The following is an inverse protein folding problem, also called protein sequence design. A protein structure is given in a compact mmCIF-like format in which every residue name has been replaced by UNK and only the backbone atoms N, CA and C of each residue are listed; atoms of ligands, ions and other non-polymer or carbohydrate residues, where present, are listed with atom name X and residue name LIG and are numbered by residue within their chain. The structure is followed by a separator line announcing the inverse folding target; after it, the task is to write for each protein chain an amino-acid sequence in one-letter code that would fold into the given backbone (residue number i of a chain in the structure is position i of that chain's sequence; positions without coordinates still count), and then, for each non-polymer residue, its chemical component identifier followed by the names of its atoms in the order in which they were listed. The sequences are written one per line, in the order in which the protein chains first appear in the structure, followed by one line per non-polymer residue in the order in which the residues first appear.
data_IF_517146880585
#
_entry.id   IF_517146880585
#
_cell.length_a   1.000
_cell.length_b   1.000
_cell.length_c   1.000
_cell.angle_alpha   90.00
_cell.angle_beta   90.00
_cell.angle_gamma   90.00
#
_symmetry.space_group_name_H-M   'P 1'
#
loop_
_entity.id
_entity.type
_entity.pdbx_description
1 polymer ?
#
# COMPACT_ATOMS: atom_id res chain seq x y z
N UNK A 1 -17.14 -16.91 11.56
CA UNK A 1 -18.97 -16.79 10.73
C UNK A 1 -19.55 -15.36 11.60
N UNK A 2 -19.84 -15.54 12.51
CA UNK A 2 -20.92 -14.58 13.09
C UNK A 2 -20.52 -13.41 13.22
N UNK A 3 -19.02 -12.73 13.12
CA UNK A 3 -18.38 -11.62 13.28
C UNK A 3 -18.34 -10.98 11.72
N UNK A 4 -18.53 -11.83 10.90
CA UNK A 4 -18.26 -11.63 9.05
C UNK A 4 -19.85 -11.22 8.81
N UNK A 5 -20.29 -11.60 9.54
CA UNK A 5 -22.08 -11.54 9.46
C UNK A 5 -22.27 -9.72 10.06
N UNK A 6 -21.88 -9.78 10.94
CA UNK A 6 -21.98 -8.36 11.42
C UNK A 6 -21.15 -7.10 10.99
N UNK A 7 -20.17 -7.51 10.25
CA UNK A 7 -19.26 -6.18 9.98
C UNK A 7 -20.01 -6.39 8.07
N UNK A 8 -20.40 -7.52 7.83
CA UNK A 8 -21.18 -7.76 6.55
C UNK A 8 -22.48 -6.63 6.54
N UNK A 9 -23.22 -6.71 7.42
CA UNK A 9 -24.12 -6.01 7.43
C UNK A 9 -24.47 -4.60 8.10
N UNK A 10 -23.35 -4.23 8.70
CA UNK A 10 -22.66 -2.66 8.95
C UNK A 10 -21.81 -1.97 7.49
N UNK A 11 -21.52 -2.77 6.71
CA UNK A 11 -20.80 -2.42 5.79
C UNK A 11 -22.11 -2.19 4.64
N UNK A 12 -23.02 -2.97 4.10
CA UNK A 12 -24.07 -2.93 3.45
C UNK A 12 -24.96 -2.04 3.85
N UNK A 13 -25.06 -1.78 5.10
CA UNK A 13 -26.11 -0.34 5.27
C UNK A 13 -25.69 0.80 5.35
N UNK A 14 -24.31 0.70 5.11
CA UNK A 14 -23.26 1.90 4.64
C UNK A 14 -23.23 2.39 3.45
N UNK A 15 -22.94 0.65 2.72
CA UNK A 15 -22.51 1.14 1.09
C UNK A 15 -24.14 1.60 0.63
N UNK A 16 -25.46 1.23 1.13
CA UNK A 16 -26.79 1.21 0.90
C UNK A 16 -27.09 3.10 1.02
N UNK A 17 -26.83 3.64 2.44
CA UNK A 17 -26.64 4.90 2.92
C UNK A 17 -25.98 5.56 1.08
N UNK A 18 -24.45 5.23 1.01
CA UNK A 18 -23.71 5.93 0.21
C UNK A 18 -24.28 5.89 -1.39
N UNK A 19 -24.90 5.00 -1.63
CA UNK A 19 -25.55 3.98 -2.83
C UNK A 19 -26.93 5.38 -2.66
N UNK A 20 -27.45 5.65 -2.37
CA UNK A 20 -28.79 6.75 -2.10
C UNK A 20 -28.47 7.94 -2.12
N UNK A 21 -27.44 8.36 -1.33
CA UNK A 21 -27.23 9.86 -1.27
C UNK A 21 -26.16 10.13 -2.94
N UNK A 22 -25.42 9.33 -3.43
CA UNK A 22 -25.24 9.14 -4.77
C UNK A 22 -26.10 8.97 -6.16
N UNK A 23 -27.78 8.57 -5.44
CA UNK A 23 -28.52 8.69 -6.83
C UNK A 23 -29.05 9.81 -6.40
N UNK A 24 -29.05 10.76 -5.33
CA UNK A 24 -29.96 11.37 -5.50
C UNK A 24 -29.26 12.75 -5.56
N UNK A 25 -27.70 13.28 -5.09
CA UNK A 25 -26.88 14.00 -5.92
C UNK A 25 -26.66 14.45 -7.30
N UNK A 26 -27.16 13.59 -7.95
CA UNK A 26 -27.33 13.71 -9.38
C UNK A 26 -26.04 14.15 -10.09
N UNK A 27 -25.12 14.72 -9.32
CA UNK A 27 -24.13 15.34 -10.25
C UNK A 27 -22.62 13.70 -9.93
N UNK A 28 -22.56 13.18 -11.46
CA UNK A 28 -21.95 11.94 -11.58
C UNK A 28 -20.65 12.90 -12.89
N UNK A 29 -20.07 13.52 -12.44
CA UNK A 29 -19.10 14.50 -12.92
C UNK A 29 -18.01 13.20 -13.42
N UNK A 30 -18.37 12.71 -14.68
CA UNK A 30 -17.11 11.97 -14.91
C UNK A 30 -15.77 12.52 -15.33
N UNK A 31 -14.87 12.55 -14.62
CA UNK A 31 -13.78 13.56 -14.67
C UNK A 31 -12.86 11.98 -15.76
N UNK A 32 -12.76 11.62 -16.10
CA UNK A 32 -11.53 10.82 -16.75
C UNK A 32 -10.22 10.98 -16.26
N UNK A 33 -9.91 10.00 -15.28
CA UNK A 33 -7.98 10.44 -14.87
C UNK A 33 -7.64 9.12 -15.51
N UNK A 34 -6.21 9.08 -16.17
CA UNK A 34 -5.16 8.22 -16.36
C UNK A 34 -5.26 7.07 -15.93
N UNK A 35 -5.25 7.08 -14.70
CA UNK A 35 -5.07 6.10 -13.41
C UNK A 35 -6.93 5.20 -13.22
N UNK A 36 -7.92 5.54 -13.99
CA UNK A 36 -9.16 4.99 -14.07
C UNK A 36 -9.29 3.82 -14.82
N UNK A 37 -8.59 3.79 -16.01
CA UNK A 37 -8.17 3.20 -17.62
C UNK A 37 -7.45 2.37 -16.65
N UNK A 38 -6.13 2.29 -15.99
CA UNK A 38 -5.66 1.14 -15.54
C UNK A 38 -6.26 0.52 -14.61
N UNK A 39 -6.96 0.95 -13.79
CA UNK A 39 -7.82 0.04 -12.53
C UNK A 39 -8.70 -0.82 -13.01
N UNK A 40 -9.79 0.24 -13.89
CA UNK A 40 -10.25 -0.34 -15.18
C UNK A 40 -9.96 -1.62 -15.86
N UNK A 41 -8.59 -1.24 -16.00
CA UNK A 41 -7.86 -3.02 -17.20
C UNK A 41 -7.81 -4.47 -15.77
N UNK A 42 -7.26 -3.42 -15.22
CA UNK A 42 -7.34 -4.67 -13.68
C UNK A 42 -8.12 -5.31 -13.36
N UNK A 43 -9.61 -4.78 -12.79
CA UNK A 43 -11.26 -5.18 -12.89
C UNK A 43 -10.89 -5.97 -13.88
N UNK A 44 -11.29 -5.75 -15.33
CA UNK A 44 -11.43 -6.41 -16.74
C UNK A 44 -10.64 -7.82 -16.77
N UNK A 45 -9.42 -7.97 -16.80
CA UNK A 45 -8.31 -8.55 -16.44
C UNK A 45 -8.98 -9.89 -15.39
N UNK A 46 -9.19 -8.98 -14.25
CA UNK A 46 -9.28 -10.38 -13.12
C UNK A 46 -10.90 -10.83 -13.55
N UNK A 47 -11.70 -10.48 -13.72
CA UNK A 47 -13.39 -10.36 -14.32
C UNK A 47 -12.96 -11.77 -15.57
N UNK A 48 -12.17 -11.05 -16.45
CA UNK A 48 -11.94 -12.72 -17.48
C UNK A 48 -11.14 -13.27 -17.33
N UNK A 49 -10.21 -13.62 -16.23
CA UNK A 49 -9.36 -14.52 -15.87
C UNK A 49 -10.63 -15.56 -14.78
N UNK A 50 -11.25 -14.48 -14.28
CA UNK A 50 -12.55 -15.52 -13.46
C UNK A 50 -13.82 -16.25 -14.37
N UNK A 51 -14.28 -15.82 -15.29
CA UNK A 51 -14.63 -16.01 -16.26
C UNK A 51 -14.50 -16.87 -16.87
N UNK A 52 -13.32 -16.85 -17.58
CA UNK A 52 -12.66 -17.60 -18.80
C UNK A 52 -11.81 -19.47 -18.54
N UNK A 53 -11.66 -18.53 -17.18
CA UNK A 53 -9.91 -19.95 -16.62
C UNK A 53 -11.01 -20.21 -15.21
N UNK A 54 -11.14 -19.67 -14.32
CA UNK A 54 -11.64 -20.20 -12.91
C UNK A 54 -12.38 -21.14 -13.09
N UNK A 55 -12.04 -22.27 -12.39
CA UNK A 55 -13.34 -23.94 -12.31
C UNK A 55 -14.33 -23.05 -11.12
N UNK A 56 -13.99 -22.41 -10.28
CA UNK A 56 -15.21 -22.28 -9.08
C UNK A 56 -15.36 -20.64 -9.03
N UNK A 57 -15.79 -20.10 -9.88
CA UNK A 57 -16.31 -18.48 -10.70
C UNK A 57 -16.66 -17.96 -8.86
N UNK A 58 -17.46 -18.68 -8.08
CA UNK A 58 -18.38 -17.82 -6.94
C UNK A 58 -16.83 -17.79 -5.65
N UNK A 59 -16.06 -18.89 -5.20
CA UNK A 59 -14.89 -18.87 -4.71
C UNK A 59 -13.80 -17.90 -5.44
N UNK A 60 -13.71 -17.68 -6.77
CA UNK A 60 -13.19 -16.78 -7.12
C UNK A 60 -13.27 -14.99 -6.67
N UNK A 61 -15.05 -14.78 -7.05
CA UNK A 61 -15.54 -13.74 -6.82
C UNK A 61 -15.29 -13.19 -5.37
N UNK A 62 -15.34 -14.05 -4.11
CA UNK A 62 -15.52 -13.98 -3.35
C UNK A 62 -14.38 -14.23 -2.10
N UNK A 63 -12.93 -14.39 -2.80
CA UNK A 63 -12.21 -14.03 -2.13
C UNK A 63 -11.24 -13.33 -1.54
N UNK A 64 -10.72 -13.30 -0.53
CA UNK A 64 -10.67 -11.88 0.34
C UNK A 64 -9.41 -11.06 -0.23
N UNK A 65 -8.89 -12.02 -0.61
CA UNK A 65 -7.22 -11.57 -0.97
C UNK A 65 -6.68 -10.88 -2.13
N UNK A 66 -7.55 -11.99 -3.42
CA UNK A 66 -7.40 -11.21 -4.66
C UNK A 66 -8.61 -11.84 -5.57
N UNK A 67 -9.85 -11.49 -5.06
CA UNK A 67 -11.09 -12.36 -5.35
C UNK A 67 -11.52 -10.74 -6.67
N UNK A 68 -12.33 -11.15 -7.26
CA UNK A 68 -12.93 -10.33 -8.40
C UNK A 68 -13.94 -9.17 -7.55
N UNK A 69 -14.25 -9.95 -6.65
CA UNK A 69 -15.29 -8.51 -5.49
C UNK A 69 -14.46 -7.69 -4.88
N UNK A 70 -13.28 -7.84 -4.54
CA UNK A 70 -12.45 -7.16 -3.60
C UNK A 70 -11.94 -6.29 -4.57
N UNK A 71 -11.49 -6.79 -5.76
CA UNK A 71 -10.60 -5.74 -6.68
C UNK A 71 -11.36 -4.43 -6.94
N UNK A 72 -12.97 -5.43 -7.52
CA UNK A 72 -13.54 -3.98 -8.07
C UNK A 72 -13.78 -3.13 -6.64
N UNK A 73 -14.13 -3.77 -5.86
CA UNK A 73 -14.18 -2.70 -4.43
C UNK A 73 -12.98 -2.04 -4.19
N UNK A 74 -11.95 -2.29 -4.35
CA UNK A 74 -11.01 -1.77 -4.37
C UNK A 74 -10.67 -0.32 -5.28
N UNK A 75 -10.63 -0.78 -6.94
CA UNK A 75 -10.91 -0.13 -7.78
C UNK A 75 -11.96 1.38 -7.97
N UNK A 76 -13.33 0.83 -7.48
CA UNK A 76 -14.61 1.80 -6.52
C UNK A 76 -13.77 2.66 -5.89
N UNK A 77 -13.40 2.35 -4.42
CA UNK A 77 -12.92 2.68 -3.77
C UNK A 77 -11.82 3.96 -3.93
N UNK A 78 -10.77 3.54 -4.67
CA UNK A 78 -9.77 4.41 -5.28
C UNK A 78 -10.39 5.76 -6.28
N UNK A 79 -11.32 5.18 -7.33
CA UNK A 79 -11.79 6.04 -7.85
C UNK A 79 -12.53 7.09 -7.24
N UNK A 80 -13.46 7.09 -6.36
CA UNK A 80 -13.45 7.81 -5.81
C UNK A 80 -12.72 8.54 -4.21
N UNK A 81 -11.69 8.12 -4.19
CA UNK A 81 -10.77 8.45 -3.01
C UNK A 81 -10.31 9.55 -4.29
N UNK A 82 -9.87 9.21 -5.09
CA UNK A 82 -8.99 10.15 -6.44
C UNK A 82 -9.89 11.54 -6.80
N UNK A 83 -11.20 11.55 -6.36
CA UNK A 83 -12.33 12.65 -6.81
C UNK A 83 -12.31 13.33 -5.70
N UNK A 84 -12.34 12.68 -4.59
CA UNK A 84 -12.59 13.56 -3.05
C UNK A 84 -11.09 14.42 -2.81
N UNK A 85 -11.41 15.79 -2.22
CA UNK A 85 -10.10 16.44 -2.07
C UNK A 85 -9.90 16.15 -0.52
N UNK A 86 -10.06 14.99 0.20
CA UNK A 86 -9.93 14.29 1.19
C UNK A 86 -8.88 13.56 0.80
N UNK A 87 -7.74 13.00 0.38
CA UNK A 87 -6.44 12.47 0.20
C UNK A 87 -5.90 12.63 1.51
N UNK A 88 -6.06 13.89 1.79
CA UNK A 88 -5.33 14.06 3.32
C UNK A 88 -6.42 13.29 4.66
N UNK A 89 -7.14 12.83 4.34
CA UNK A 89 -7.79 12.20 5.75
C UNK A 89 -7.74 10.62 5.36
N UNK A 90 -7.52 10.16 3.93
CA UNK A 90 -7.11 8.77 4.13
C UNK A 90 -5.81 8.25 4.41
N UNK A 91 -4.45 9.35 4.04
CA UNK A 91 -3.53 9.38 4.70
C UNK A 91 -3.65 9.10 5.94
N UNK A 92 -3.87 10.39 6.83
CA UNK A 92 -4.31 10.06 8.19
C UNK A 92 -4.94 8.71 9.07
N UNK A 93 -5.61 8.23 8.28
CA UNK A 93 -6.62 7.02 8.53
C UNK A 93 -5.90 5.75 8.51
N UNK A 94 -4.93 6.21 7.20
CA UNK A 94 -3.69 5.04 7.35
C UNK A 94 -2.54 4.90 8.30
N UNK A 95 -2.12 6.27 8.78
CA UNK A 95 -1.24 6.36 9.34
C UNK A 95 -2.12 6.28 10.89
N UNK A 96 -3.00 6.32 11.53
CA UNK A 96 -3.78 5.82 12.89
C UNK A 96 -4.60 4.41 12.75
N UNK A 97 -4.53 3.42 11.03
CA UNK A 97 -4.30 2.26 11.19
C UNK A 97 -2.92 1.90 11.77
N UNK A 98 -2.02 1.99 11.30
CA UNK A 98 -0.67 1.75 11.47
C UNK A 98 -0.26 1.53 12.87
N UNK A 99 -0.37 3.25 13.90
CA UNK A 99 -0.73 3.01 15.11
C UNK A 99 -1.61 1.71 15.65
N UNK A 100 -3.13 2.17 15.25
CA UNK A 100 -3.37 1.06 16.20
C UNK A 100 -2.98 -0.76 16.14
N UNK A 101 -2.69 -0.72 14.49
CA UNK A 101 -2.18 -2.29 14.69
C UNK A 101 -0.78 -2.37 15.47
N UNK A 102 -0.11 -1.60 15.34
CA UNK A 102 1.04 -1.78 15.93
C UNK A 102 1.19 -1.77 17.36
N UNK A 103 0.10 -1.15 18.19
CA UNK A 103 -0.45 -1.32 19.56
C UNK A 103 -1.08 -2.78 20.17
N UNK A 104 -1.86 -3.18 19.09
CA UNK A 104 -2.78 -4.21 18.57
C UNK A 104 -1.68 -5.85 19.05
N UNK A 105 -0.02 -5.79 18.35
CA UNK A 105 0.23 -6.13 18.51
C UNK A 105 1.05 -6.21 19.18
N UNK A 106 1.66 -5.22 20.17
CA UNK A 106 2.37 -5.36 21.21
C UNK A 106 1.12 -5.65 22.43
N UNK A 107 0.22 -5.74 22.63
CA UNK A 107 -0.94 -5.72 23.86
C UNK A 107 -0.84 -7.31 23.46
N UNK A 108 -1.35 -7.83 22.36
CA UNK A 108 -1.20 -9.60 21.83
C UNK A 108 -0.41 -10.28 22.32
N UNK A 109 0.94 -9.37 22.14
CA UNK A 109 2.32 -10.31 22.02
C UNK A 109 2.69 -10.60 23.98
N UNK A 110 2.10 -9.70 24.53
CA UNK A 110 2.36 -10.29 26.26
C UNK A 110 1.10 -11.18 26.52
N UNK A 111 0.20 -11.11 25.90
CA UNK A 111 -0.91 -12.14 26.29
C UNK A 111 -1.55 -11.80 27.81
N UNK A 112 -2.07 -10.51 27.69
CA UNK A 112 -2.89 -10.09 28.98
C UNK A 112 -4.02 -11.23 29.18
N UNK A 113 -4.46 -12.05 28.29
CA UNK A 113 -5.56 -12.70 28.09
C UNK A 113 -5.27 -13.86 28.26
N UNK A 114 -3.86 -14.70 28.87
CA UNK A 114 -3.61 -16.08 28.92
C UNK A 114 -4.54 -16.69 29.99
N UNK A 115 -4.52 -16.06 31.15
CA UNK A 115 -5.45 -16.67 32.05
C UNK A 115 -6.60 -16.60 32.37
N UNK A 116 -7.31 -15.19 31.69
CA UNK A 116 -8.96 -15.23 31.47
C UNK A 116 -10.21 -16.40 30.94
N UNK A 117 -10.76 -16.72 31.73
CA UNK A 117 -12.02 -17.57 31.38
C UNK A 117 -12.59 -17.12 30.07
N UNK A 118 -12.21 -16.79 28.77
CA UNK A 118 -13.41 -16.26 28.02
C UNK A 118 -14.05 -17.79 27.36
N UNK A 119 -15.48 -17.41 26.90
CA UNK A 119 -16.20 -17.85 25.65
C UNK A 119 -15.66 -18.30 24.50
N UNK A 120 -15.64 -19.66 24.12
CA UNK A 120 -14.98 -19.99 22.99
C UNK A 120 -15.28 -18.98 21.76
N UNK A 121 -16.00 -17.96 21.11
CA UNK A 121 -15.63 -17.15 20.49
C UNK A 121 -15.19 -16.20 20.77
N UNK A 122 -14.60 -16.08 21.72
CA UNK A 122 -13.47 -14.84 22.01
C UNK A 122 -12.19 -15.56 22.66
N UNK A 123 -11.63 -16.88 22.85
CA UNK A 123 -10.96 -17.95 22.49
C UNK A 123 -9.64 -17.25 21.87
N UNK A 124 -9.80 -16.60 20.58
CA UNK A 124 -9.18 -16.46 19.65
C UNK A 124 -8.30 -15.07 20.02
N UNK A 125 -8.82 -14.76 21.08
CA UNK A 125 -8.15 -13.12 21.67
C UNK A 125 -6.74 -13.67 22.54
N UNK A 126 -7.06 -14.98 22.96
CA UNK A 126 -5.81 -15.52 23.97
C UNK A 126 -4.30 -15.46 22.83
N UNK A 127 -4.47 -16.07 21.52
CA UNK A 127 -3.46 -16.09 20.46
C UNK A 127 -2.62 -14.89 20.54
N UNK A 128 -1.34 -14.92 20.86
CA UNK A 128 -0.41 -13.86 20.95
C UNK A 128 -0.28 -12.90 19.28
N UNK A 129 -0.34 -13.97 18.72
CA UNK A 129 -0.30 -13.64 16.77
C UNK A 129 -1.62 -13.31 15.92
N UNK A 130 -2.35 -12.92 17.08
CA UNK A 130 -4.04 -12.34 16.46
C UNK A 130 -3.13 -10.92 15.79
N UNK A 131 -4.36 -11.46 14.47
CA UNK A 131 -4.04 -9.60 13.88
C UNK A 131 -5.31 -9.32 13.27
N UNK A 132 -5.84 -7.96 13.08
CA UNK A 132 -7.16 -7.94 12.24
C UNK A 132 -7.04 -7.75 10.91
N UNK A 133 -5.68 -7.19 10.57
CA UNK A 133 -5.54 -7.23 8.81
C UNK A 133 -5.66 -8.46 7.95
N UNK A 134 -5.54 -9.63 8.49
CA UNK A 134 -5.76 -11.05 8.19
C UNK A 134 -4.18 -12.35 8.21
N UNK A 135 -3.23 -11.66 7.62
CA UNK A 135 -2.16 -12.54 8.08
C UNK A 135 -1.09 -11.90 8.84
N UNK A 136 0.03 -13.06 9.50
CA UNK A 136 1.36 -11.97 10.29
C UNK A 136 2.22 -11.48 9.03
N UNK A 137 2.11 -11.87 7.70
CA UNK A 137 3.23 -11.94 6.65
C UNK A 137 2.65 -10.35 6.60
N UNK A 138 1.36 -10.07 6.03
CA UNK A 138 0.57 -8.88 5.97
C UNK A 138 0.49 -7.50 6.61
N UNK A 139 0.64 -8.00 8.25
CA UNK A 139 1.22 -7.20 9.42
C UNK A 139 2.45 -6.93 9.26
N UNK A 140 3.36 -7.61 9.05
CA UNK A 140 4.75 -7.32 9.23
C UNK A 140 4.97 -6.26 8.07
N UNK A 141 4.55 -6.82 6.83
CA UNK A 141 4.58 -5.93 5.65
C UNK A 141 4.09 -4.63 5.79
N UNK A 142 3.14 -4.50 5.96
CA UNK A 142 2.13 -3.23 6.78
C UNK A 142 2.88 -2.58 7.48
N UNK A 143 3.05 -2.81 8.75
CA UNK A 143 4.27 -2.17 9.49
C UNK A 143 5.02 -1.96 9.41
N UNK A 144 6.31 -2.43 8.49
CA UNK A 144 7.72 -2.52 8.02
C UNK A 144 7.47 -1.10 7.40
N UNK A 145 6.39 -0.96 6.12
CA UNK A 145 6.63 -0.11 5.44
C UNK A 145 6.30 1.32 6.24
N UNK A 146 5.18 1.37 7.44
CA UNK A 146 4.96 2.69 7.89
C UNK A 146 6.36 3.15 8.69
N UNK A 147 6.68 1.70 9.48
CA UNK A 147 8.13 2.01 9.91
C UNK A 147 8.99 3.10 9.10
N UNK A 148 9.16 2.37 7.72
CA UNK A 148 10.26 2.99 6.86
C UNK A 148 9.83 4.41 6.18
N UNK A 149 8.67 4.54 6.03
CA UNK A 149 7.90 5.79 5.82
C UNK A 149 8.35 7.04 7.11
N UNK A 150 8.33 6.40 8.21
CA UNK A 150 7.73 7.30 9.26
C UNK A 150 9.92 7.82 9.73
N UNK A 151 11.08 6.68 9.72
CA UNK A 151 11.83 6.88 9.27
C UNK A 151 12.73 7.74 8.37
N UNK A 152 12.27 7.60 7.07
CA UNK A 152 12.08 8.59 6.04
C UNK A 152 11.83 9.84 6.59
N UNK A 153 11.06 10.38 7.17
CA UNK A 153 10.60 11.56 7.89
C UNK A 153 11.44 12.14 8.80
N UNK A 154 12.15 11.31 9.56
CA UNK A 154 13.13 11.56 10.90
C UNK A 154 14.11 12.00 10.22
N UNK A 155 14.50 10.84 9.06
CA UNK A 155 15.79 11.82 8.48
C UNK A 155 15.68 12.50 7.70
N UNK A 156 15.06 13.51 6.90
CA UNK A 156 14.77 14.32 6.03
C UNK A 156 14.49 15.32 6.72
N UNK A 157 13.98 15.64 8.49
CA UNK A 157 13.78 16.77 9.01
C UNK A 157 15.61 17.32 9.50
N UNK A 158 16.00 16.31 9.74
CA UNK A 158 17.56 16.55 10.48
C UNK A 158 18.43 16.99 9.04
N UNK A 159 18.06 17.03 7.54
CA UNK A 159 18.97 17.71 6.60
C UNK A 159 18.90 18.98 6.74
N UNK A 160 17.07 18.81 7.06
CA UNK A 160 16.96 20.61 6.50
C UNK A 160 17.42 21.95 7.76
N UNK A 161 18.15 21.08 9.07
CA UNK A 161 18.51 21.72 9.93
C UNK A 161 19.96 22.55 9.94
N UNK A 162 20.53 21.81 8.72
CA UNK A 162 22.27 22.30 8.23
C UNK A 162 22.12 23.01 7.47
N UNK A 163 21.01 23.82 6.35
CA UNK A 163 21.25 24.50 5.16
C UNK A 163 20.55 26.04 5.85
N UNK A 164 20.50 26.59 7.12
CA UNK A 164 21.03 28.04 7.57
C UNK A 164 21.75 28.96 7.90
N UNK A 165 22.16 28.69 6.76
CA UNK A 165 23.22 30.31 7.23
C UNK A 165 23.13 31.47 7.73
N UNK A 166 23.65 31.67 8.76
CA UNK A 166 23.49 33.08 9.09
C UNK A 166 23.93 33.98 8.09
N UNK A 167 22.34 34.99 8.00
CA UNK A 167 23.03 36.16 7.05
C UNK A 167 23.10 37.25 7.80
N UNK A 168 24.76 37.02 8.23
CA UNK A 168 25.08 38.49 8.48
C UNK A 168 25.34 39.68 8.05
N UNK A 169 24.29 40.84 8.56
CA UNK A 169 23.94 41.96 7.74
C UNK A 169 25.19 42.74 8.16
N UNK A 170 25.39 43.52 7.34
CA UNK A 170 26.75 44.11 7.26
C UNK A 170 26.74 45.58 7.78
N UNK A 171 25.82 45.31 8.88
CA UNK A 171 25.38 46.95 9.15
C UNK A 171 25.76 46.76 11.14
N UNK A 172 26.35 45.24 11.55
CA UNK A 172 26.66 45.65 12.65
C UNK A 172 25.32 45.98 14.06
N UNK A 173 24.47 46.21 13.60
CA UNK A 173 23.13 46.03 14.52
C UNK A 173 21.90 44.68 14.54
N UNK A 174 22.44 44.41 15.81
CA UNK A 174 21.48 43.29 15.73
C UNK A 174 19.78 43.63 16.10
N UNK A 175 19.23 43.53 15.01
CA UNK A 175 17.84 43.93 14.88
C UNK A 175 16.61 42.79 15.29
N UNK A 176 17.18 42.54 16.86
CA UNK A 176 16.39 41.52 17.37
C UNK A 176 14.87 41.81 17.53
N UNK A 177 13.79 42.25 16.49
CA UNK A 177 13.37 42.62 16.35
C UNK A 177 11.86 41.99 14.99
N UNK A 178 10.77 41.14 14.96
CA UNK A 178 10.08 41.07 13.71
C UNK A 178 10.37 39.97 12.56
N UNK A 179 10.16 38.88 13.66
CA UNK A 179 9.82 37.97 12.32
C UNK A 179 9.69 36.69 13.49
N UNK A 180 8.31 37.19 14.15
CA UNK A 180 8.41 35.88 15.23
C UNK A 180 6.71 35.13 14.62
N UNK A 181 6.61 34.45 13.57
CA UNK A 181 5.90 33.26 13.28
C UNK A 181 6.25 33.03 11.62
N UNK A 182 6.82 31.75 11.55
CA UNK A 182 6.55 31.00 10.35
C UNK A 182 7.81 30.14 10.26
N UNK A 183 8.63 30.17 10.74
CA UNK A 183 9.57 28.98 10.95
C UNK A 183 9.00 28.39 12.02
N UNK A 184 7.54 27.31 11.58
CA UNK A 184 7.08 26.03 11.74
C UNK A 184 8.25 25.15 11.86
N UNK A 185 8.77 25.28 12.37
CA UNK A 185 10.02 24.02 12.87
C UNK A 185 9.90 23.04 11.86
N UNK A 186 10.53 22.26 11.29
CA UNK A 186 10.51 20.80 10.70
C UNK A 186 11.69 20.49 11.55
N UNK A 187 10.88 20.61 12.30
CA UNK A 187 11.32 19.68 13.78
C UNK A 187 10.87 18.28 13.46
N UNK A 188 11.71 17.32 13.87
CA UNK A 188 10.65 15.81 14.14
C UNK A 188 9.19 16.07 14.39
N UNK A 189 8.35 15.81 14.22
CA UNK A 189 7.20 15.55 14.44
C UNK A 189 7.20 14.44 15.55
N UNK A 190 6.51 14.90 16.81
CA UNK A 190 6.47 13.54 17.90
C UNK A 190 5.30 12.85 17.80
N UNK A 191 4.60 13.16 16.66
CA UNK A 191 3.76 11.66 15.91
C UNK A 191 4.54 10.61 15.07
N UNK A 192 5.74 11.42 13.89
CA UNK A 192 6.61 10.61 13.50
C UNK A 192 7.59 9.32 13.72
N UNK A 193 7.80 10.05 15.36
CA UNK A 193 8.51 9.50 16.43
C UNK A 193 7.57 8.46 16.99
N UNK A 194 6.58 8.47 17.07
CA UNK A 194 5.21 7.82 17.72
C UNK A 194 5.27 6.30 16.72
N UNK A 195 4.73 7.11 15.75
CA UNK A 195 4.68 6.39 14.17
C UNK A 195 5.63 5.16 14.24
N UNK A 196 6.74 5.69 14.18
CA UNK A 196 8.27 4.84 13.79
C UNK A 196 8.50 4.51 15.42
N UNK A 197 8.05 4.07 16.34
CA UNK A 197 8.08 3.47 17.69
C UNK A 197 7.54 2.29 17.70
N UNK A 198 6.09 2.77 17.76
CA UNK A 198 5.41 1.57 17.68
C UNK A 198 5.59 0.92 16.11
N UNK A 199 5.23 1.07 15.29
CA UNK A 199 5.52 0.43 14.01
C UNK A 199 6.79 -0.74 13.67
N UNK A 200 8.36 0.18 13.55
CA UNK A 200 9.09 -0.36 13.73
C UNK A 200 8.87 -1.79 14.81
N UNK A 201 8.67 -1.65 16.36
CA UNK A 201 8.21 -2.29 17.48
C UNK A 201 7.26 -3.92 16.70
N UNK A 202 6.64 -2.69 16.67
CA UNK A 202 5.37 -4.55 15.75
C UNK A 202 5.66 -5.36 14.40
N UNK A 203 6.22 -4.38 14.00
CA UNK A 203 7.12 -5.20 12.91
C UNK A 203 8.23 -6.15 13.07
N UNK A 204 9.11 -5.62 13.98
CA UNK A 204 10.07 -6.61 14.28
C UNK A 204 9.56 -7.72 15.56
N UNK A 205 8.57 -7.70 16.39
CA UNK A 205 8.00 -8.69 17.11
C UNK A 205 7.26 -9.66 15.84
N UNK A 206 6.66 -9.22 15.03
CA UNK A 206 5.75 -10.05 14.03
C UNK A 206 6.74 -10.74 12.97
N UNK A 207 7.82 -9.89 13.00
CA UNK A 207 8.78 -10.92 11.97
C UNK A 207 9.43 -11.76 12.51
N UNK A 208 10.08 -11.37 14.38
CA UNK A 208 10.20 -12.23 14.56
C UNK A 208 9.36 -13.63 14.86
N UNK A 209 8.14 -13.44 15.29
CA UNK A 209 7.26 -14.73 15.55
C UNK A 209 7.02 -15.37 13.72
N UNK A 210 7.36 -14.61 13.02
CA UNK A 210 7.45 -15.66 11.85
C UNK A 210 8.63 -16.32 11.20
N UNK A 211 9.75 -16.15 12.12
CA UNK A 211 11.22 -16.25 11.93
C UNK A 211 11.57 -17.46 12.87
N UNK A 212 10.06 -17.50 14.10
CA UNK A 212 10.52 -18.73 15.50
C UNK A 212 10.33 -19.70 15.31
N UNK A 213 11.20 -20.71 15.53
CA UNK A 213 10.79 -22.10 15.07
C UNK A 213 9.69 -22.89 15.58
N UNK A 214 8.62 -23.47 14.49
CA UNK A 214 7.46 -23.89 14.61
C UNK A 214 6.72 -23.13 15.02
N UNK A 215 6.47 -21.60 14.21
CA UNK A 215 5.64 -20.99 13.78
C UNK A 215 5.82 -20.30 12.14
N UNK A 216 6.62 -21.47 11.61
CA UNK A 216 7.49 -21.37 10.42
C UNK A 216 6.60 -20.63 9.57
N UNK A 217 6.81 -19.25 9.11
CA UNK A 217 6.34 -18.36 7.53
C UNK A 217 6.63 -19.50 6.39
N UNK A 218 5.81 -20.77 5.95
CA UNK A 218 5.63 -21.38 5.24
C UNK A 218 5.14 -20.99 3.53
N UNK A 219 5.88 -20.38 2.81
CA UNK A 219 6.23 -20.00 1.59
C UNK A 219 6.32 -20.91 0.52
N UNK A 220 5.64 -21.38 -0.47
CA UNK A 220 6.67 -21.68 -1.67
C UNK A 220 7.54 -21.56 -1.89
N UNK A 221 8.36 -22.00 -2.32
CA UNK A 221 9.89 -22.58 -3.37
C UNK A 221 9.99 -21.13 -4.47
N UNK A 222 10.22 -20.39 -4.50
CA UNK A 222 10.67 -19.81 -5.80
C UNK A 222 10.59 -20.12 -7.33
N UNK A 223 11.62 -21.51 -7.07
CA UNK A 223 11.65 -22.11 -8.59
C UNK A 223 10.36 -22.67 -8.55
N UNK A 224 9.43 -23.33 -7.55
CA UNK A 224 7.90 -23.92 -8.26
C UNK A 224 7.01 -22.67 -8.27
N UNK A 225 7.49 -21.44 -7.88
CA UNK A 225 6.15 -20.52 -7.83
C UNK A 225 6.88 -19.97 -9.61
N UNK A 226 7.70 -19.72 -9.93
CA UNK A 226 8.13 -19.25 -11.34
C UNK A 226 7.59 -20.89 -12.07
N UNK A 227 7.87 -21.98 -11.90
CA UNK A 227 7.59 -22.76 -12.95
C UNK A 227 5.58 -22.87 -13.05
N UNK A 228 5.31 -22.32 -12.06
CA UNK A 228 3.77 -22.26 -11.84
C UNK A 228 3.53 -21.11 -13.16
N UNK A 229 4.69 -20.12 -12.98
CA UNK A 229 4.04 -19.02 -13.73
C UNK A 229 4.52 -19.19 -15.27
N UNK A 230 5.22 -19.92 -15.72
CA UNK A 230 5.88 -20.55 -16.89
C UNK A 230 4.93 -21.53 -17.67
N UNK A 231 4.56 -22.32 -16.81
CA UNK A 231 3.08 -23.25 -17.25
C UNK A 231 2.23 -23.02 -17.65
N UNK A 232 1.69 -21.68 -17.90
CA UNK A 232 0.55 -21.03 -17.64
C UNK A 232 0.66 -20.85 -19.22
N UNK A 233 2.36 -20.28 -19.81
CA UNK A 233 2.17 -19.90 -21.34
C UNK A 233 2.25 -20.93 -22.26
N UNK A 234 1.91 -22.56 -21.61
CA UNK A 234 2.35 -23.48 -22.47
C UNK A 234 0.60 -23.43 -23.03
N UNK A 235 -0.72 -22.95 -22.97
CA UNK A 235 -1.69 -23.17 -23.18
C UNK A 235 -2.25 -21.52 -23.60
N UNK A 236 -2.50 -21.19 -24.97
CA UNK A 236 -3.03 -20.10 -25.34
C UNK A 236 -3.94 -19.02 -24.32
N UNK A 237 -4.79 -20.01 -24.01
CA UNK A 237 -6.04 -19.50 -22.94
C UNK A 237 -5.37 -19.08 -21.35
N UNK A 238 -4.71 -19.84 -20.92
CA UNK A 238 -4.34 -19.81 -19.45
C UNK A 238 -2.62 -18.50 -19.76
N UNK A 239 -2.50 -18.65 -21.23
CA UNK A 239 -1.34 -17.57 -21.44
C UNK A 239 -1.81 -16.11 -20.96
N UNK A 240 -2.77 -16.13 -21.77
CA UNK A 240 -3.49 -14.95 -21.78
C UNK A 240 -4.35 -13.85 -20.56
N UNK A 241 -4.99 -15.63 -19.94
CA UNK A 241 -6.16 -15.06 -18.61
C UNK A 241 -5.47 -15.74 -17.46
N UNK A 242 -4.56 -16.55 -17.17
CA UNK A 242 -4.04 -17.58 -16.47
C UNK A 242 -4.80 -18.69 -15.81
N UNK A 243 -4.04 -19.03 -15.11
CA UNK A 243 -5.39 -20.66 -14.27
C UNK A 243 -6.16 -20.03 -13.79
N UNK A 244 -7.24 -18.33 -13.63
CA UNK A 244 -7.89 -18.29 -13.32
C UNK A 244 -7.29 -17.82 -11.95
N UNK A 245 -8.17 -16.61 -11.16
CA UNK A 245 -8.16 -16.82 -9.47
C UNK A 245 -8.97 -17.08 -9.15
N UNK A 246 -7.80 -17.54 -7.61
CA UNK A 246 -8.34 -18.44 -6.80
C UNK A 246 -7.90 -19.97 -6.93
N UNK A 247 -7.02 -19.88 -8.09
CA UNK A 247 -6.55 -21.35 -8.39
C UNK A 247 -4.92 -22.27 -8.51
N UNK A 248 -4.09 -21.04 -7.78
CA UNK A 248 -2.79 -21.11 -7.56
C UNK A 248 -2.68 -22.46 -7.03
N UNK A 249 -3.22 -22.89 -5.82
CA UNK A 249 -2.99 -24.25 -5.60
C UNK A 249 -3.16 -25.65 -6.53
N UNK A 250 -3.84 -25.54 -7.57
CA UNK A 250 -4.50 -26.54 -8.41
C UNK A 250 -2.76 -26.26 -9.40
N UNK A 251 -2.60 -24.98 -10.02
CA UNK A 251 -1.25 -25.23 -10.73
C UNK A 251 -0.06 -25.71 -9.91
N UNK A 252 0.06 -25.01 -8.58
CA UNK A 252 1.31 -25.78 -7.82
C UNK A 252 1.29 -27.24 -7.87
N UNK A 253 0.44 -28.03 -7.52
CA UNK A 253 -0.02 -29.32 -7.42
C UNK A 253 0.95 -29.93 -8.69
N UNK A 254 0.48 -29.34 -9.95
CA UNK A 254 0.88 -29.73 -11.20
C UNK A 254 2.14 -29.44 -11.42
N UNK A 255 2.67 -28.46 -11.10
CA UNK A 255 4.44 -28.33 -11.22
C UNK A 255 5.02 -29.05 -9.79
N UNK A 256 4.62 -29.45 -9.25
CA UNK A 256 5.70 -29.84 -7.77
C UNK A 256 6.06 -31.25 -8.98
N UNK A 257 7.65 -31.68 -8.24
CA UNK A 257 8.50 -31.97 -8.76
C UNK A 257 9.24 -33.13 -7.53
N UNK A 258 9.64 -34.39 -8.26
CA UNK A 258 10.13 -35.07 -7.18
C UNK A 258 11.17 -34.52 -6.28
N UNK A 259 12.10 -33.33 -6.72
CA UNK A 259 12.72 -32.69 -5.80
C UNK A 259 12.44 -32.10 -4.50
N UNK A 260 10.86 -31.33 -4.49
CA UNK A 260 10.20 -30.84 -3.80
C UNK A 260 9.53 -32.41 -2.83
N UNK A 261 9.54 -33.40 -3.70
CA UNK A 261 8.91 -34.11 -2.32
C UNK A 261 9.52 -35.15 -1.75
N UNK A 262 10.97 -34.63 -1.81
CA UNK A 262 12.27 -35.19 -1.01
C UNK A 262 12.78 -34.04 -0.19
N UNK A 263 12.05 -32.83 -0.27
CA UNK A 263 12.58 -31.78 0.52
C UNK A 263 11.82 -31.64 1.99
N UNK A 264 12.12 -30.97 2.51
CA UNK A 264 12.21 -30.68 4.21
C UNK A 264 10.14 -30.32 3.68
N UNK A 265 9.53 -29.83 3.00
CA UNK A 265 8.60 -29.06 3.04
C UNK A 265 7.61 -29.89 2.11
N UNK A 266 7.67 -31.29 2.25
CA UNK A 266 6.76 -32.58 1.11
C UNK A 266 5.71 -32.39 1.58
N UNK A 267 5.29 -32.69 3.02
CA UNK A 267 3.60 -32.58 3.88
C UNK A 267 2.94 -31.68 2.81
N UNK A 268 3.27 -30.20 2.56
CA UNK A 268 2.42 -29.39 2.14
C UNK A 268 2.35 -29.72 0.76
N UNK A 269 0.56 -30.43 0.75
CA UNK A 269 0.16 -30.70 -0.82
C UNK A 269 0.08 -29.31 -1.51
N UNK A 270 0.16 -28.15 -1.65
CA UNK A 270 -0.61 -27.30 -2.22
C UNK A 270 -0.14 -26.16 -1.39
N UNK A 271 0.09 -24.67 -2.09
CA UNK A 271 0.15 -23.56 -1.18
C UNK A 271 -1.01 -22.80 -2.08
N UNK A 272 -1.94 -21.79 -1.54
CA UNK A 272 -2.99 -21.21 -2.30
C UNK A 272 -2.23 -19.47 -2.71
N UNK A 273 -1.11 -19.53 -2.76
CA UNK A 273 -0.10 -17.92 -3.23
C UNK A 273 0.80 -18.53 -3.71
N UNK A 274 1.25 -17.85 -4.74
CA UNK A 274 3.01 -17.65 -4.80
C UNK A 274 3.66 -17.00 -3.81
N UNK A 275 5.26 -17.04 -4.45
CA UNK A 275 6.19 -16.83 -4.03
C UNK A 275 6.30 -15.12 -3.41
N UNK A 276 5.49 -14.68 -4.91
CA UNK A 276 5.56 -13.07 -5.16
C UNK A 276 4.30 -12.72 -5.43
N UNK A 277 3.73 -11.28 -5.18
CA UNK A 277 2.76 -11.02 -5.77
C UNK A 277 2.93 -10.89 -7.57
N UNK A 278 4.29 -10.73 -8.23
CA UNK A 278 4.05 -10.01 -9.06
C UNK A 278 3.84 -11.81 -10.21
N UNK A 279 4.69 -12.97 -9.64
CA UNK A 279 4.39 -14.15 -10.11
C UNK A 279 2.80 -14.62 -9.75
N UNK A 280 2.32 -14.20 -8.67
CA UNK A 280 0.97 -14.60 -8.36
C UNK A 280 -0.10 -14.24 -9.32
N UNK A 281 0.01 -12.75 -9.59
CA UNK A 281 -0.98 -11.92 -10.59
C UNK A 281 -0.84 -12.80 -11.95
N UNK A 282 1.32 -12.93 -12.23
CA UNK A 282 1.02 -13.30 -13.47
C UNK A 282 0.40 -14.73 -13.96
N UNK A 283 0.00 -15.97 -12.39
CA UNK A 283 -0.28 -16.92 -12.61
C UNK A 283 -1.79 -17.30 -12.74
N UNK A 284 -2.26 -16.69 -11.84
CA UNK A 284 -3.61 -16.40 -11.87
C UNK A 284 -4.37 -15.51 -13.03
N UNK A 285 -3.87 -14.13 -13.48
CA UNK A 285 -4.75 -13.33 -14.23
C UNK A 285 -3.91 -13.21 -15.89
N UNK A 286 -2.67 -14.15 -15.51
CA UNK A 286 -1.47 -14.55 -17.14
C UNK A 286 -1.71 -13.02 -17.39
N UNK A 287 -0.80 -12.99 -18.66
CA UNK A 287 -0.01 -11.62 -19.52
C UNK A 287 -0.89 -10.83 -19.35
N UNK A 288 -2.26 -10.42 -19.54
CA UNK A 288 -3.53 -9.23 -19.40
C UNK A 288 -3.09 -8.64 -17.52
N UNK A 289 -3.04 -9.67 -16.78
CA UNK A 289 -3.12 -9.27 -15.31
C UNK A 289 -1.58 -8.67 -15.65
N UNK A 290 -0.67 -9.66 -15.60
CA UNK A 290 0.63 -8.78 -15.51
C UNK A 290 0.34 -7.72 -16.18
N UNK A 291 0.05 -7.30 -17.30
CA UNK A 291 0.56 -6.08 -17.88
C UNK A 291 -0.18 -4.88 -16.92
N UNK A 292 -2.07 -4.92 -16.92
CA UNK A 292 -2.41 -4.01 -16.30
C UNK A 292 -1.43 -4.19 -14.61
N UNK A 293 -0.97 -4.92 -13.88
CA UNK A 293 -0.54 -4.46 -12.50
C UNK A 293 0.65 -3.72 -13.11
N UNK A 294 1.56 -4.13 -14.31
CA UNK A 294 2.78 -3.59 -14.24
C UNK A 294 2.38 -2.36 -14.91
N UNK A 295 1.14 -1.98 -15.36
CA UNK A 295 1.36 -0.16 -15.61
C UNK A 295 0.94 1.12 -14.93
N UNK A 296 -0.11 0.12 -13.88
CA UNK A 296 0.17 0.82 -12.15
C UNK A 296 1.21 0.90 -11.88
N UNK A 297 2.05 -0.50 -11.41
CA UNK A 297 3.64 0.42 -10.70
C UNK A 297 4.50 1.14 -11.66
N UNK A 298 4.37 1.02 -12.59
CA UNK A 298 4.97 2.16 -13.90
C UNK A 298 4.52 3.62 -13.39
N UNK A 299 3.25 3.64 -13.31
CA UNK A 299 2.61 4.97 -13.12
C UNK A 299 3.28 5.59 -11.68
N UNK A 300 3.11 4.56 -10.77
CA UNK A 300 3.10 4.81 -9.36
C UNK A 300 5.14 5.22 -9.24
N UNK A 301 5.98 4.77 -9.69
CA UNK A 301 7.39 4.76 -10.20
C UNK A 301 7.27 6.35 -10.69
N UNK A 302 6.52 6.42 -11.70
CA UNK A 302 6.71 7.70 -12.69
C UNK A 302 6.73 8.56 -11.80
N UNK A 303 5.14 8.74 -11.13
CA UNK A 303 4.86 9.59 -10.23
C UNK A 303 6.41 10.43 -8.99
N UNK A 304 6.47 8.91 -8.66
CA UNK A 304 7.96 9.60 -7.79
C UNK A 304 8.49 10.01 -8.30
N UNK A 305 9.60 9.29 -9.36
CA UNK A 305 10.34 9.88 -10.38
C UNK A 305 9.73 11.58 -10.51
N UNK A 306 8.89 12.00 -11.01
CA UNK A 306 8.63 13.17 -11.53
C UNK A 306 8.53 14.22 -10.33
N UNK A 307 8.21 13.82 -9.08
CA UNK A 307 8.20 14.39 -7.72
C UNK A 307 9.77 15.27 -7.80
N UNK A 308 10.83 14.11 -7.76
CA UNK A 308 11.87 14.46 -8.02
C UNK A 308 12.77 15.60 -9.32
N UNK A 309 12.16 15.37 -10.02
CA UNK A 309 12.73 16.78 -11.11
C UNK A 309 12.03 18.22 -10.57
N UNK A 310 10.73 18.07 -10.16
CA UNK A 310 10.36 19.40 -9.69
C UNK A 310 10.94 20.47 -9.05
N UNK A 311 11.73 19.43 -7.65
CA UNK A 311 12.30 20.76 -6.74
C UNK A 311 13.45 20.77 -7.66
N UNK A 312 14.19 19.65 -8.09
CA UNK A 312 15.83 20.02 -8.79
C UNK A 312 15.49 21.31 -9.67
N UNK A 313 14.47 21.91 -10.60
CA UNK A 313 14.26 22.97 -11.33
C UNK A 313 14.11 24.55 -10.32
N UNK A 314 13.25 24.06 -9.41
CA UNK A 314 13.11 24.85 -8.77
C UNK A 314 14.36 25.60 -7.91
N UNK A 315 14.95 24.95 -7.49
CA UNK A 315 16.23 24.38 -6.48
C UNK A 315 17.49 25.48 -7.66
N UNK A 316 16.96 25.67 -9.45
CA UNK A 316 18.34 26.10 -9.90
C UNK A 316 17.82 27.29 -10.63
N UNK A 317 16.45 27.78 -10.40
CA UNK A 317 15.56 29.18 -11.06
C UNK A 317 17.13 30.41 -9.92
N UNK A 318 17.54 30.80 -11.24
CA UNK A 318 18.51 31.90 -10.37
C UNK A 318 17.27 33.23 -10.14
N UNK A 319 17.74 33.73 -8.97
CA UNK A 319 17.54 34.63 -8.23
C UNK A 319 17.37 35.80 -8.85
N UNK A 320 16.18 35.87 -9.81
CA UNK A 320 16.10 37.19 -10.64
C UNK A 320 16.15 38.26 -9.66
N UNK A 321 16.81 38.85 -10.01
CA UNK A 321 17.43 40.49 -8.74
C UNK A 321 16.47 40.89 -9.32
N UNK A 322 15.35 41.38 -8.81
CA UNK A 322 14.24 42.69 -8.83
C UNK A 322 15.02 43.83 -9.36
N UNK A 323 14.94 43.86 -10.85
CA UNK A 323 14.89 45.48 -11.42
C UNK A 323 14.52 45.62 -10.99
N UNK A 324 14.22 47.30 -10.74
CA UNK A 324 13.73 48.32 -10.76
C UNK A 324 12.84 48.83 -11.61
N UNK A 325 11.74 48.99 -12.13
CA UNK A 325 11.13 49.45 -13.11
C UNK A 325 9.85 48.59 -12.98
N UNK A 326 9.22 49.64 -12.01
CA UNK A 326 7.20 49.32 -12.89
C UNK A 326 7.06 49.51 -13.32
N UNK A 327 6.57 48.92 -14.68
CA UNK A 327 5.36 48.87 -15.04
C UNK A 327 3.90 48.10 -14.91
N UNK A 328 2.97 48.31 -14.62
CA UNK A 328 1.38 47.39 -14.20
C UNK A 328 1.81 46.81 -15.70
N UNK A 329 1.35 45.63 -15.28
CA UNK A 329 0.49 45.01 -16.45
C UNK A 329 -0.28 43.75 -15.66
N UNK A 330 -1.34 43.89 -15.54
CA UNK A 330 -2.48 42.82 -14.61
C UNK A 330 -2.79 42.18 -16.17
N UNK A 331 -2.81 41.07 -16.55
CA UNK A 331 -3.33 40.45 -17.51
C UNK A 331 -2.94 38.63 -17.69
N UNK A 332 -3.73 37.92 -17.53
CA UNK A 332 -3.81 36.40 -17.87
C UNK A 332 -3.42 35.29 -16.36
N UNK A 333 -4.31 35.40 -15.30
CA UNK A 333 -4.27 34.10 -14.52
C UNK A 333 -4.85 32.75 -15.54
N UNK A 334 -4.23 32.48 -16.18
CA UNK A 334 -4.65 30.86 -16.53
C UNK A 334 -4.42 29.83 -15.50
N UNK A 335 -5.36 29.49 -15.49
CA UNK A 335 -5.58 27.75 -14.84
C UNK A 335 -4.08 26.87 -14.40
N UNK A 336 -3.19 27.03 -14.06
CA UNK A 336 -2.36 26.34 -13.40
C UNK A 336 -3.08 25.59 -11.92
N UNK A 337 -3.36 24.60 -11.98
CA UNK A 337 -3.95 23.68 -10.99
C UNK A 337 -2.62 23.95 -9.87
N UNK A 338 -2.80 24.69 -8.77
CA UNK A 338 -1.95 25.02 -7.38
C UNK A 338 -2.26 23.03 -7.03
N UNK A 339 -1.31 22.78 -7.22
CA UNK A 339 -1.19 21.46 -6.69
C UNK A 339 -0.68 21.86 -5.30
N UNK A 340 -1.20 21.49 -4.00
CA UNK A 340 -0.94 22.15 -2.93
C UNK A 340 0.51 22.00 -2.32
N UNK A 341 0.75 23.29 -2.17
CA UNK A 341 2.32 23.29 -1.87
C UNK A 341 2.53 22.80 -0.27
N UNK A 342 1.92 21.74 -0.12
CA UNK A 342 1.82 21.18 1.29
C UNK A 342 3.01 20.25 1.71
N UNK A 343 3.71 19.34 0.40
CA UNK A 343 4.87 18.50 0.31
C UNK A 343 6.21 19.19 0.05
N UNK A 344 6.14 20.01 0.89
CA UNK A 344 7.82 20.71 0.93
C UNK A 344 8.38 20.01 2.35
N UNK A 345 8.83 18.21 1.39
CA UNK A 345 9.64 17.87 2.73
C UNK A 345 10.68 16.91 1.62
N UNK A 346 11.52 16.37 2.21
CA UNK A 346 12.84 16.04 1.69
C UNK A 346 12.19 14.03 1.04
N UNK A 347 12.69 14.20 0.04
CA UNK A 347 12.30 13.14 -1.16
C UNK A 347 12.77 11.84 -0.17
N UNK A 348 13.82 11.67 0.65
CA UNK A 348 14.08 10.45 1.41
C UNK A 348 12.82 9.84 1.70
N UNK A 349 12.09 9.77 2.17
CA UNK A 349 11.01 8.90 2.38
C UNK A 349 10.41 8.32 1.46
N UNK A 350 10.26 9.30 0.37
CA UNK A 350 9.51 8.88 -1.19
C UNK A 350 10.16 7.85 -1.52
N UNK A 351 11.35 7.71 -1.39
CA UNK A 351 12.54 6.86 -2.60
C UNK A 351 12.42 5.69 -1.48
N UNK A 352 12.84 5.67 -0.42
CA UNK A 352 12.85 4.97 0.48
C UNK A 352 11.59 3.85 0.67
N UNK A 353 10.22 4.57 0.77
CA UNK A 353 8.98 3.99 0.12
C UNK A 353 8.59 3.05 -0.63
N UNK A 354 9.07 3.51 -1.77
CA UNK A 354 9.27 3.26 -3.34
C UNK A 354 10.07 1.75 -3.25
N UNK A 355 11.24 1.79 -2.78
CA UNK A 355 12.17 1.24 -2.69
C UNK A 355 11.79 -0.32 -2.08
N UNK A 356 10.97 -0.19 -0.68
CA UNK A 356 10.72 -1.21 0.10
C UNK A 356 9.26 -1.86 -1.25
N UNK A 357 8.28 -1.03 -1.61
CA UNK A 357 7.21 -1.56 -1.79
C UNK A 357 7.68 -2.30 -3.20
N UNK A 358 8.95 -1.93 -4.35
CA UNK A 358 9.24 -2.99 -4.71
C UNK A 358 9.86 -4.31 -4.32
N UNK A 359 10.60 -4.09 -3.43
CA UNK A 359 11.22 -5.32 -2.71
C UNK A 359 9.98 -6.07 -2.39
N UNK A 360 9.14 -5.78 -1.58
CA UNK A 360 8.06 -6.63 -1.35
C UNK A 360 7.29 -6.95 -2.24
N UNK A 361 7.02 -6.39 -2.93
CA UNK A 361 5.84 -6.78 -4.81
C UNK A 361 7.02 -8.11 -5.21
N UNK A 362 8.42 -8.29 -5.52
CA UNK A 362 9.44 -9.74 -5.77
C UNK A 362 9.29 -10.45 -5.40
N UNK A 363 9.66 -10.03 -3.65
CA UNK A 363 9.64 -11.07 -2.91
C UNK A 363 8.76 -12.00 -1.97
N UNK A 364 7.99 -11.53 -1.94
CA UNK A 364 6.28 -11.82 -1.03
C UNK A 364 5.12 -11.83 -1.59
N UNK A 365 4.16 -12.59 -1.14
CA UNK A 365 2.70 -12.49 -1.74
C UNK A 365 1.87 -11.77 -0.82
N UNK A 366 2.10 -10.52 -1.03
CA UNK A 366 1.48 -9.24 -0.15
C UNK A 366 0.09 -9.05 -1.23
N UNK A 367 -0.86 -9.61 -0.13
CA UNK A 367 -2.12 -9.44 -0.38
C UNK A 367 -2.56 -8.06 -0.90
N UNK A 368 -3.74 -7.55 -1.68
CA UNK A 368 -4.13 -6.67 -2.29
C UNK A 368 -4.82 -5.34 -1.30
N UNK A 369 -5.47 -5.88 -0.18
CA UNK A 369 -5.89 -4.71 0.44
C UNK A 369 -4.74 -4.07 0.99
N UNK A 370 -3.72 -4.73 1.47
CA UNK A 370 -2.89 -4.38 2.30
C UNK A 370 -1.87 -3.17 1.49
N UNK A 371 -1.83 -3.79 -0.45
CA UNK A 371 -1.17 -3.20 -1.18
C UNK A 371 -1.57 -1.76 -1.60
N UNK A 372 -2.88 -2.00 -1.48
CA UNK A 372 -4.09 -0.84 -1.48
C UNK A 372 -3.47 0.27 -0.32
N UNK A 373 -3.28 -0.57 0.91
CA UNK A 373 -3.01 0.85 2.32
C UNK A 373 -2.12 1.31 2.08
N UNK A 374 -0.78 0.99 1.19
CA UNK A 374 0.59 1.25 1.28
C UNK A 374 0.81 2.65 -0.08
#
# INVERSE_FOLDING_TARGET
TNKLYFLGGVALILLLISTLELAFSKKLEWKKTPIDNLLLLVVLSSALSIVLSSPNKVQALLNPNFGGLLIASLAFITYYLAREKSWSLFGKAAIASAIFLGIDTLIFYFQPLKNANLPVILQFLKNPFFTPIGSQLDLALFLGFFAIYAFGQLLGATQMRKSVHPVRNSSGVLNSSTGQQDVISNGVKPLDMVLFIISFSGAALTGYGLLKPGTNLLLPPFRLSWYAAVETLKNPLSALFGVGVDNFASIFTRVKDLAYNQGPMWEISSFNLSRSAVLHVFTESGIFGLLAFGLIVSVLIKSVLQLRKNEQSHARSPRNHPDMNGHLSQDNQENTLSVSSGLRGSYLPVLLVSAYLLIILALFPISLPVLFLL
#
